data_IF_829520467385
#
_entry.id   IF_829520467385
#
_cell.length_a   1.000
_cell.length_b   1.000
_cell.length_c   1.000
_cell.angle_alpha   90.00
_cell.angle_beta   90.00
_cell.angle_gamma   90.00
#
_symmetry.space_group_name_H-M   'P 1'
#
loop_
_entity.id
_entity.type
_entity.pdbx_description
1 polymer ?
#
# COMPACT_ATOMS: atom_id res chain seq x y z
N UNK A 1 1.32 -24.42 13.48
CA UNK A 1 1.00 -23.34 13.19
C UNK A 1 -0.85 -23.29 13.08
N UNK A 2 -1.58 -22.69 13.84
CA UNK A 2 -2.98 -22.52 13.24
C UNK A 2 -3.20 -21.46 12.55
N UNK A 3 -4.27 -22.09 11.56
CA UNK A 3 -4.42 -21.64 10.32
C UNK A 3 -5.04 -19.70 10.39
N UNK A 4 -5.09 -19.20 11.89
CA UNK A 4 -5.98 -17.80 12.32
C UNK A 4 -5.66 -17.59 13.52
N UNK A 5 -5.33 -16.23 13.71
CA UNK A 5 -5.51 -15.86 14.92
C UNK A 5 -6.76 -14.73 15.40
N UNK A 6 -7.05 -15.24 16.87
CA UNK A 6 -8.70 -14.14 17.27
C UNK A 6 -7.71 -13.08 17.96
N UNK A 7 -8.22 -12.01 17.59
CA UNK A 7 -7.55 -10.18 18.01
C UNK A 7 -8.47 -9.69 18.93
N UNK A 8 -8.35 -9.29 20.60
CA UNK A 8 -9.11 -8.99 21.15
C UNK A 8 -8.69 -7.85 21.68
N UNK A 9 -9.38 -6.87 22.58
CA UNK A 9 -8.72 -5.64 23.36
C UNK A 9 -8.24 -5.86 24.63
N UNK A 10 -8.24 -6.58 25.47
CA UNK A 10 -7.99 -6.89 26.22
C UNK A 10 -7.11 -8.13 26.81
N UNK A 11 -6.51 -7.84 28.13
CA UNK A 11 -6.14 -9.60 28.78
C UNK A 11 -6.81 -10.48 29.09
N UNK A 12 -8.30 -9.67 29.98
CA UNK A 12 -9.31 -10.94 30.43
C UNK A 12 -10.23 -11.45 29.52
N UNK A 13 -10.41 -10.48 27.81
CA UNK A 13 -10.59 -11.41 27.09
C UNK A 13 -9.98 -12.34 26.49
N UNK A 14 -8.51 -12.55 26.45
CA UNK A 14 -7.70 -13.79 25.84
C UNK A 14 -7.64 -14.77 27.51
N UNK A 15 -7.90 -14.43 28.36
CA UNK A 15 -7.86 -15.68 29.53
C UNK A 15 -9.48 -15.95 29.38
N UNK A 16 -10.27 -15.34 28.85
CA UNK A 16 -11.45 -15.94 29.01
C UNK A 16 -11.71 -16.81 27.58
N UNK A 17 -10.99 -16.54 26.49
CA UNK A 17 -11.30 -17.67 25.03
C UNK A 17 -10.06 -18.13 25.72
N UNK A 18 -9.03 -18.57 25.87
CA UNK A 18 -8.15 -19.46 26.48
C UNK A 18 -8.58 -20.96 27.40
N UNK A 19 -9.77 -20.16 28.54
CA UNK A 19 -10.47 -21.22 29.22
C UNK A 19 -11.11 -22.04 28.94
N UNK A 20 -11.84 -21.44 27.66
CA UNK A 20 -12.87 -22.54 26.59
C UNK A 20 -11.69 -22.98 25.30
N UNK A 21 -10.84 -23.34 25.68
CA UNK A 21 -9.74 -23.68 24.62
C UNK A 21 -9.44 -23.17 23.72
N UNK A 22 -10.17 -21.95 23.35
CA UNK A 22 -9.59 -21.01 22.00
C UNK A 22 -7.90 -20.51 22.12
N UNK A 23 -7.18 -21.19 22.23
CA UNK A 23 -5.99 -20.71 22.13
C UNK A 23 -5.10 -20.31 21.29
N UNK A 24 -5.37 -19.70 20.45
CA UNK A 24 -5.03 -18.66 19.19
C UNK A 24 -5.67 -17.27 19.29
N UNK A 25 -5.88 -16.87 20.50
CA UNK A 25 -5.62 -15.64 20.90
C UNK A 25 -4.53 -14.58 21.13
N UNK A 26 -4.73 -13.16 20.90
CA UNK A 26 -3.87 -12.27 21.46
C UNK A 26 -4.45 -11.05 21.98
N UNK A 27 -4.38 -10.02 22.41
CA UNK A 27 -4.93 -8.76 23.00
C UNK A 27 -3.86 -7.71 22.70
N UNK A 28 -4.27 -6.41 21.78
CA UNK A 28 -3.91 -5.72 21.30
C UNK A 28 -3.19 -4.87 22.60
N UNK A 29 -3.53 -5.00 23.68
CA UNK A 29 -3.74 -4.17 24.71
C UNK A 29 -4.09 -2.40 24.71
N UNK A 30 -4.78 -2.16 23.54
CA UNK A 30 -5.23 -0.90 23.78
C UNK A 30 -5.54 -0.88 22.31
N UNK A 31 -6.52 0.33 22.06
CA UNK A 31 -7.44 0.64 20.91
C UNK A 31 -6.98 0.29 19.72
N UNK A 32 -5.66 0.45 19.24
CA UNK A 32 -4.41 0.26 17.86
C UNK A 32 -3.41 -0.43 18.24
N UNK A 33 -3.80 -1.58 17.20
CA UNK A 33 -2.21 -2.40 16.63
C UNK A 33 -1.54 -1.49 16.50
N UNK A 34 0.10 -1.81 17.01
CA UNK A 34 0.87 -1.34 15.97
C UNK A 34 1.51 -2.15 14.59
N UNK A 35 2.02 -1.25 13.57
CA UNK A 35 2.78 -1.70 12.72
C UNK A 35 3.74 -3.01 13.38
N UNK A 36 4.59 -2.66 14.21
CA UNK A 36 5.56 -3.75 15.12
C UNK A 36 4.50 -4.88 14.90
N UNK A 37 3.52 -4.69 16.33
CA UNK A 37 2.72 -5.80 16.86
C UNK A 37 1.94 -6.77 15.49
N UNK A 38 1.50 -5.78 14.09
CA UNK A 38 1.38 -6.77 13.05
C UNK A 38 1.85 -7.58 12.03
N UNK A 39 3.45 -7.35 11.96
CA UNK A 39 4.54 -7.54 11.65
C UNK A 39 4.79 -9.18 11.88
N UNK A 40 4.96 -9.04 13.95
CA UNK A 40 5.25 -10.23 14.63
C UNK A 40 4.25 -11.34 14.19
N UNK A 41 3.09 -10.88 14.56
CA UNK A 41 1.73 -11.74 14.24
C UNK A 41 1.40 -12.27 12.62
N UNK A 42 1.73 -11.42 11.73
CA UNK A 42 2.05 -12.32 10.37
C UNK A 42 3.53 -13.29 10.20
N UNK A 43 4.14 -13.00 10.84
CA UNK A 43 5.31 -14.58 10.87
C UNK A 43 4.18 -15.75 11.46
N UNK A 44 3.29 -15.39 12.48
CA UNK A 44 2.74 -16.77 12.69
C UNK A 44 1.44 -17.14 12.05
N UNK A 45 0.41 -16.40 11.43
CA UNK A 45 -0.44 -16.36 10.19
C UNK A 45 -0.74 -15.25 9.77
N UNK A 46 -1.46 -15.77 8.48
CA UNK A 46 -1.48 -14.57 7.84
C UNK A 46 -3.76 -14.24 7.85
N UNK A 47 -3.96 -15.34 9.11
CA UNK A 47 -5.36 -14.81 8.95
C UNK A 47 -5.83 -14.10 10.09
N UNK A 48 -6.44 -13.30 10.44
CA UNK A 48 -6.62 -12.49 11.98
C UNK A 48 -8.11 -12.22 11.80
N UNK A 49 -8.89 -12.72 13.01
CA UNK A 49 -10.53 -11.97 13.47
C UNK A 49 -10.32 -11.20 14.12
N UNK A 50 -11.08 -10.17 13.71
CA UNK A 50 -10.82 -9.16 15.10
C UNK A 50 -12.52 -9.69 16.02
N UNK A 51 -12.46 -9.55 17.56
CA UNK A 51 -13.53 -10.10 18.12
C UNK A 51 -13.71 -8.69 19.29
N UNK A 52 -14.58 -7.57 18.32
CA UNK A 52 -14.60 -6.44 19.20
C UNK A 52 -15.27 -6.14 20.30
N UNK A 53 -14.91 -5.12 21.11
CA UNK A 53 -16.36 -4.99 22.67
C UNK A 53 -17.51 -4.46 21.73
N UNK A 54 -18.35 -4.88 22.49
CA UNK A 54 -19.73 -4.62 22.45
C UNK A 54 -20.35 -3.41 23.24
N UNK A 55 -19.51 -1.73 22.17
CA UNK A 55 -19.83 -0.83 23.32
C UNK A 55 -21.05 -0.10 23.07
N UNK A 56 -21.72 0.80 23.60
CA UNK A 56 -22.50 1.50 23.87
C UNK A 56 -21.77 2.81 22.74
N UNK A 57 -22.90 3.22 22.37
CA UNK A 57 -22.49 4.49 21.17
C UNK A 57 -22.59 5.92 22.49
N UNK A 58 -21.04 6.58 22.67
CA UNK A 58 -21.31 7.69 23.36
C UNK A 58 -21.76 9.52 22.64
N UNK A 59 -22.12 10.24 23.31
CA UNK A 59 -22.66 11.16 22.71
C UNK A 59 -21.16 11.93 21.97
N UNK A 60 -21.76 12.35 20.63
CA UNK A 60 -20.60 12.79 19.76
C UNK A 60 -19.72 12.28 19.28
N UNK A 61 -20.18 11.18 18.80
CA UNK A 61 -18.81 9.87 18.58
C UNK A 61 -20.01 9.41 17.22
N UNK A 62 -19.37 9.22 16.04
CA UNK A 62 -20.27 8.12 14.97
C UNK A 62 -20.70 7.30 15.11
N UNK A 63 -19.24 6.63 16.12
CA UNK A 63 -19.55 4.29 15.93
C UNK A 63 -18.80 4.40 17.37
N UNK A 64 -19.47 3.36 17.81
CA UNK A 64 -19.12 2.71 19.37
C UNK A 64 -17.69 2.26 19.28
N UNK A 65 -16.97 2.61 20.55
CA UNK A 65 -15.65 2.62 20.70
C UNK A 65 -14.56 1.16 20.21
N UNK A 66 -15.35 -0.13 19.96
CA UNK A 66 -15.22 -0.92 19.58
C UNK A 66 -14.97 -1.40 17.95
N UNK A 67 -16.09 -0.56 17.33
CA UNK A 67 -16.31 -0.56 16.06
C UNK A 67 -15.15 0.36 15.58
N UNK A 68 -15.24 1.27 16.15
CA UNK A 68 -14.21 2.47 15.52
C UNK A 68 -12.42 1.38 15.38
N UNK A 69 -12.64 1.44 16.60
CA UNK A 69 -10.92 0.30 16.53
C UNK A 69 -10.88 -0.97 15.95
N UNK A 70 -11.99 -1.45 15.20
CA UNK A 70 -12.15 -2.53 14.24
C UNK A 70 -12.05 -2.04 12.81
N UNK A 71 -12.39 -0.63 12.58
CA UNK A 71 -12.54 -0.12 11.40
C UNK A 71 -10.55 0.50 10.98
N UNK A 72 -10.33 1.13 11.80
CA UNK A 72 -8.87 1.31 12.08
C UNK A 72 -7.66 -0.28 12.26
N UNK A 73 -7.81 -0.64 12.96
CA UNK A 73 -6.66 -2.23 13.00
C UNK A 73 -7.37 -3.11 11.56
N UNK A 74 -8.48 -3.04 11.33
CA UNK A 74 -8.80 -3.56 10.02
C UNK A 74 -7.92 -3.55 8.89
N UNK A 75 -7.93 -2.26 9.07
CA UNK A 75 -7.10 -1.57 7.97
C UNK A 75 -5.76 -1.84 7.75
N UNK A 76 -5.26 -1.25 8.76
CA UNK A 76 -3.71 -1.62 9.01
C UNK A 76 -3.49 -2.97 8.82
N UNK A 77 -4.39 -3.75 9.23
CA UNK A 77 -4.00 -5.38 9.00
C UNK A 77 -4.54 -5.67 7.44
N UNK A 78 -4.76 -5.47 6.69
CA UNK A 78 -5.14 -5.46 5.33
C UNK A 78 -3.89 -4.91 4.70
N UNK A 79 -3.30 -3.95 5.40
CA UNK A 79 -2.35 -2.73 4.61
C UNK A 79 -0.97 -3.91 4.66
N UNK A 80 -0.69 -4.80 5.77
CA UNK A 80 0.20 -5.77 6.54
C UNK A 80 0.30 -7.07 5.86
N UNK A 81 -1.28 -6.99 4.91
CA UNK A 81 -1.45 -8.20 4.13
C UNK A 81 -2.09 -9.71 5.00
N UNK A 82 -2.88 -9.48 5.80
CA UNK A 82 -3.53 -10.67 6.26
C UNK A 82 -5.23 -10.11 5.50
N UNK A 83 -5.39 -11.84 5.90
CA UNK A 83 -7.07 -11.79 5.26
C UNK A 83 -7.75 -11.55 6.31
N UNK A 84 -8.89 -10.59 6.80
CA UNK A 84 -9.23 -10.35 7.75
C UNK A 84 -10.57 -10.21 8.09
N UNK A 85 -11.16 -10.67 8.96
CA UNK A 85 -12.18 -11.50 9.68
C UNK A 85 -13.07 -10.41 10.08
N UNK A 86 -14.13 -10.28 10.93
CA UNK A 86 -14.52 -9.68 12.17
C UNK A 86 -16.03 -11.01 12.89
N UNK A 87 -15.63 -11.01 14.25
CA UNK A 87 -16.72 -11.90 14.95
C UNK A 87 -17.33 -11.04 16.13
N UNK A 88 -18.47 -10.73 15.96
CA UNK A 88 -19.29 -9.56 16.73
C UNK A 88 -20.13 -10.46 17.97
N UNK A 89 -19.82 -10.31 18.77
CA UNK A 89 -21.05 -10.05 20.00
C UNK A 89 -22.18 -10.15 19.31
N UNK A 90 -23.02 -10.99 19.64
CA UNK A 90 -24.87 -10.80 18.71
C UNK A 90 -25.86 -10.43 19.64
N UNK A 91 -25.59 -8.84 19.67
CA UNK A 91 -26.13 -8.09 20.59
C UNK A 91 -26.66 -7.13 19.93
N UNK A 92 -27.92 -5.81 19.79
CA UNK A 92 -28.43 -4.74 19.04
C UNK A 92 -27.20 -3.94 18.93
N UNK A 93 -27.10 -3.04 18.24
CA UNK A 93 -25.86 -2.68 17.48
C UNK A 93 -26.98 -1.11 16.97
N UNK A 94 -26.65 0.08 17.66
CA UNK A 94 -25.04 0.29 18.70
C UNK A 94 -25.77 -0.43 20.53
N UNK A 95 -24.99 -1.32 20.89
CA UNK A 95 -25.29 -1.92 22.23
C UNK A 95 -25.93 -0.95 23.14
N UNK A 96 -26.55 -1.29 23.71
CA UNK A 96 -27.95 -0.97 24.78
C UNK A 96 -26.66 -1.11 25.98
N UNK A 97 -26.52 -1.84 26.41
CA UNK A 97 -25.07 -1.93 27.33
C UNK A 97 -23.63 -2.33 26.74
N UNK A 98 -23.27 -1.91 27.33
CA UNK A 98 -21.46 -2.54 27.23
C UNK A 98 -21.26 -4.00 27.21
N UNK A 99 -21.22 -5.02 26.48
CA UNK A 99 -20.58 -6.19 26.68
C UNK A 99 -19.28 -6.23 26.20
N UNK A 100 -18.22 -7.30 26.87
CA UNK A 100 -17.21 -7.92 26.53
C UNK A 100 -17.35 -9.07 26.22
N UNK A 101 -15.81 -9.47 25.76
CA UNK A 101 -15.81 -11.09 25.44
C UNK A 101 -16.22 -11.79 26.65
N UNK A 102 -14.86 -10.97 27.39
CA UNK A 102 -14.44 -12.23 28.87
C UNK A 102 -15.86 -12.14 29.63
N UNK A 103 -17.05 -11.04 29.91
CA UNK A 103 -18.35 -11.11 30.50
C UNK A 103 -19.34 -12.20 29.56
N UNK A 104 -19.18 -12.18 28.18
CA UNK A 104 -20.48 -12.26 27.34
C UNK A 104 -20.15 -13.85 27.08
N UNK A 105 -19.02 -14.22 26.52
CA UNK A 105 -18.57 -15.87 26.25
C UNK A 105 -17.93 -16.41 27.62
N UNK A 106 -19.07 -17.05 27.76
CA UNK A 106 -19.46 -18.33 28.94
C UNK A 106 -18.54 -19.45 28.58
N UNK A 107 -19.00 -19.59 27.93
CA UNK A 107 -18.79 -20.97 27.22
C UNK A 107 -18.60 -21.02 25.80
N UNK A 108 -17.89 -22.60 25.58
CA UNK A 108 -17.53 -22.27 23.87
C UNK A 108 -19.30 -22.45 22.89
N UNK A 109 -20.06 -22.85 23.47
CA UNK A 109 -21.33 -22.55 22.82
C UNK A 109 -22.12 -21.22 22.28
N UNK A 110 -21.75 -20.26 23.26
CA UNK A 110 -21.49 -18.43 23.07
C UNK A 110 -20.38 -18.11 21.62
N UNK A 111 -19.56 -18.60 22.21
CA UNK A 111 -18.34 -18.15 21.33
C UNK A 111 -18.69 -18.75 19.61
N UNK A 112 -19.74 -20.02 19.24
CA UNK A 112 -20.20 -20.56 18.21
C UNK A 112 -21.12 -19.76 17.74
N UNK A 113 -21.69 -19.29 18.77
CA UNK A 113 -23.18 -18.31 18.21
C UNK A 113 -22.59 -16.77 17.23
N UNK A 114 -21.21 -16.16 17.48
CA UNK A 114 -20.78 -15.76 16.90
C UNK A 114 -20.72 -15.56 15.51
N UNK A 115 -21.31 -15.05 14.29
CA UNK A 115 -21.11 -15.11 13.07
C UNK A 115 -19.51 -14.56 12.67
N UNK A 116 -19.05 -15.45 12.05
CA UNK A 116 -17.59 -14.84 11.40
C UNK A 116 -18.20 -14.19 9.93
N UNK A 117 -17.41 -12.87 9.74
CA UNK A 117 -17.80 -12.27 8.50
C UNK A 117 -16.29 -11.42 8.13
N UNK A 118 -16.24 -11.58 7.28
CA UNK A 118 -15.41 -10.43 6.34
C UNK A 118 -15.41 -9.69 6.16
N UNK A 119 -13.66 -9.08 7.16
CA UNK A 119 -14.03 -7.21 7.29
C UNK A 119 -14.29 -6.53 6.40
N UNK A 120 -13.71 -6.38 5.09
CA UNK A 120 -14.84 -5.66 4.15
C UNK A 120 -16.25 -5.10 4.08
N UNK A 121 -17.23 -6.75 3.74
CA UNK A 121 -18.47 -6.69 4.01
C UNK A 121 -18.98 -6.43 5.36
N UNK A 122 -17.87 -6.73 6.74
CA UNK A 122 -19.01 -6.24 7.57
C UNK A 122 -18.49 -4.09 8.22
N UNK A 123 -17.23 -3.78 7.36
CA UNK A 123 -17.38 -2.42 6.67
C UNK A 123 -18.30 -1.15 6.24
N UNK A 124 -18.71 -2.49 5.04
CA UNK A 124 -19.60 -2.03 4.73
C UNK A 124 -21.16 -1.90 5.24
N UNK A 125 -21.40 -3.00 5.79
CA UNK A 125 -22.47 -3.13 7.19
C UNK A 125 -22.72 -2.36 7.83
N UNK A 126 -21.40 -1.73 8.78
CA UNK A 126 -21.60 -1.11 9.89
C UNK A 126 -21.31 0.16 9.66
N UNK A 127 -20.70 0.69 8.33
CA UNK A 127 -20.64 2.31 7.90
C UNK A 127 -21.38 2.43 7.12
N UNK A 128 -21.90 2.29 6.29
CA UNK A 128 -23.00 2.81 4.84
C UNK A 128 -24.01 1.84 4.77
N UNK A 129 -24.36 0.45 4.75
CA UNK A 129 -25.22 0.02 4.30
C UNK A 129 -25.64 -1.21 5.34
N UNK A 130 -26.57 -1.14 6.61
CA UNK A 130 -26.73 -2.45 7.27
C UNK A 130 -27.57 -3.32 6.51
N UNK A 131 -27.99 -3.07 5.09
CA UNK A 131 -28.15 -4.09 4.45
C UNK A 131 -28.00 -3.85 3.09
N UNK A 132 -27.90 -5.08 2.09
CA UNK A 132 -27.88 -4.53 0.70
C UNK A 132 -28.94 -3.64 -0.20
N UNK A 133 -29.69 -3.54 0.53
CA UNK A 133 -31.20 -2.63 -0.30
C UNK A 133 -30.89 -1.13 0.47
N UNK A 134 -30.52 -1.15 1.23
CA UNK A 134 -30.09 0.42 2.09
C UNK A 134 -29.07 1.28 0.92
N UNK A 135 -28.33 0.68 0.05
CA UNK A 135 -27.56 1.70 -0.66
C UNK A 135 -28.45 2.33 -2.02
N UNK A 136 -29.75 1.37 -1.87
CA UNK A 136 -30.74 2.43 -2.70
C UNK A 136 -31.31 3.45 -2.35
N UNK A 137 -31.20 3.47 -0.80
CA UNK A 137 -31.10 5.30 -0.47
C UNK A 137 -30.64 6.17 -0.41
N UNK A 138 -29.23 5.87 -0.93
CA UNK A 138 -28.35 6.62 -0.81
C UNK A 138 -28.34 7.85 -2.44
N UNK A 139 -28.07 8.79 -1.86
CA UNK A 139 -27.86 9.90 -3.18
C UNK A 139 -26.71 9.43 -3.96
N UNK A 140 -26.57 9.65 -5.18
CA UNK A 140 -25.83 8.96 -6.03
C UNK A 140 -23.94 9.67 -5.20
N UNK A 141 -24.01 11.28 -5.05
CA UNK A 141 -23.10 11.04 -4.74
C UNK A 141 -22.42 10.95 -3.32
N UNK A 142 -23.73 10.56 -1.84
CA UNK A 142 -22.77 9.28 -1.10
C UNK A 142 -22.56 8.33 -1.29
N UNK A 143 -23.77 7.75 -2.23
CA UNK A 143 -23.36 6.26 -2.31
C UNK A 143 -21.83 5.92 -3.73
N UNK A 144 -21.51 6.89 -4.22
CA UNK A 144 -20.11 7.05 -4.86
C UNK A 144 -19.03 6.95 -4.07
N UNK A 145 -18.89 8.50 -2.78
CA UNK A 145 -18.20 8.32 -1.94
C UNK A 145 -17.85 7.30 -0.72
N UNK A 146 -19.26 6.59 -0.44
CA UNK A 146 -19.12 4.92 0.32
C UNK A 146 -18.16 4.05 -1.07
N UNK A 147 -18.26 3.82 -1.79
CA UNK A 147 -17.87 2.91 -2.86
C UNK A 147 -16.54 3.35 -2.77
N UNK A 148 -16.15 4.52 -3.09
CA UNK A 148 -14.63 5.40 -3.59
C UNK A 148 -14.04 4.87 -1.94
N UNK A 149 -14.66 5.14 -0.60
CA UNK A 149 -13.91 4.35 0.57
C UNK A 149 -13.16 2.88 0.69
N UNK A 150 -14.60 2.26 0.05
CA UNK A 150 -14.43 0.70 -0.10
C UNK A 150 -13.69 0.79 -0.75
N UNK A 151 -13.34 1.18 -2.03
CA UNK A 151 -12.17 0.64 -3.15
C UNK A 151 -10.66 1.13 -2.51
N UNK A 152 -10.84 1.70 -1.65
CA UNK A 152 -9.90 2.45 -0.82
C UNK A 152 -9.09 1.02 -0.24
N UNK A 153 -10.19 0.51 0.62
CA UNK A 153 -9.80 -1.17 1.53
C UNK A 153 -9.31 -1.66 0.17
N UNK A 154 -9.84 -2.13 -0.71
CA UNK A 154 -9.59 -3.12 -1.54
C UNK A 154 -7.96 -2.71 -2.25
N UNK A 155 -7.90 -1.27 -2.22
CA UNK A 155 -6.37 -1.27 -2.93
C UNK A 155 -5.64 -1.53 -1.94
N UNK A 156 -5.51 -1.64 -0.10
CA UNK A 156 -4.77 -1.95 0.57
C UNK A 156 -4.51 -3.36 0.63
N UNK A 157 -4.98 -4.12 -0.18
CA UNK A 157 -5.38 -5.95 -0.31
C UNK A 157 -4.27 -6.04 -1.31
N UNK A 158 -3.22 -6.59 -1.30
CA UNK A 158 -1.81 -6.55 -2.19
C UNK A 158 -2.12 -8.05 -3.40
N UNK A 159 -2.86 -9.01 -2.92
CA UNK A 159 -3.15 -10.06 -3.73
C UNK A 159 -4.05 -9.43 -5.07
N UNK A 160 -3.61 -9.79 -6.43
CA UNK A 160 -4.66 -8.80 -7.02
C UNK A 160 -6.21 -9.99 -7.31
N UNK A 161 -5.90 -11.28 -7.32
CA UNK A 161 -6.67 -12.25 -7.15
C UNK A 161 -7.88 -11.71 -6.32
N UNK A 162 -6.82 -11.73 -4.83
CA UNK A 162 -7.79 -11.86 -3.86
C UNK A 162 -9.11 -10.05 -3.90
N UNK A 163 -8.48 -9.33 -4.18
CA UNK A 163 -8.70 -8.15 -4.81
C UNK A 163 -9.90 -7.95 -5.71
N UNK A 164 -10.07 -8.77 -6.78
CA UNK A 164 -10.51 -9.11 -7.74
C UNK A 164 -11.93 -9.93 -7.16
N UNK A 165 -11.78 -11.03 -6.60
CA UNK A 165 -12.55 -11.58 -5.97
C UNK A 165 -13.52 -10.80 -5.03
N UNK A 166 -13.10 -10.24 -4.12
CA UNK A 166 -13.92 -9.00 -3.38
C UNK A 166 -14.94 -8.49 -3.97
N UNK A 167 -14.03 -7.42 -5.32
CA UNK A 167 -14.89 -6.77 -5.96
C UNK A 167 -16.03 -7.35 -6.71
N UNK A 168 -15.72 -8.51 -7.64
CA UNK A 168 -16.70 -9.72 -7.79
C UNK A 168 -18.16 -9.49 -7.09
N UNK A 169 -17.89 -9.91 -5.61
CA UNK A 169 -18.71 -10.11 -4.65
C UNK A 169 -19.42 -8.90 -3.69
N UNK A 170 -18.89 -8.08 -3.92
CA UNK A 170 -19.52 -6.59 -3.90
C UNK A 170 -20.36 -6.07 -4.67
N UNK A 171 -19.95 -5.87 -6.02
CA UNK A 171 -20.70 -6.01 -7.13
C UNK A 171 -21.87 -7.23 -7.26
N UNK A 172 -21.96 -8.08 -6.66
CA UNK A 172 -22.84 -9.31 -6.56
C UNK A 172 -24.32 -8.71 -5.29
N UNK A 173 -23.55 -8.73 -4.17
CA UNK A 173 -24.12 -8.10 -3.18
C UNK A 173 -24.90 -6.74 -3.53
N UNK A 174 -24.22 -5.90 -3.81
CA UNK A 174 -24.25 -4.02 -3.96
C UNK A 174 -24.51 -3.80 -5.17
N UNK A 175 -24.98 -4.22 -6.30
CA UNK A 175 -25.34 -4.36 -7.26
C UNK A 175 -24.21 -3.07 -7.94
N UNK A 176 -24.33 -1.89 -8.80
CA UNK A 176 -23.87 -0.81 -9.15
C UNK A 176 -22.95 -1.21 -9.93
N UNK A 177 -22.35 -2.13 -10.58
CA UNK A 177 -21.37 -2.50 -11.10
C UNK A 177 -20.35 -1.80 -11.74
N UNK A 178 -20.82 -1.12 -12.65
CA UNK A 178 -20.09 0.24 -13.48
C UNK A 178 -19.54 1.07 -12.39
N UNK A 179 -20.58 1.57 -11.81
CA UNK A 179 -19.63 2.58 -10.59
C UNK A 179 -18.29 2.29 -9.30
N UNK A 180 -18.60 0.65 -9.43
CA UNK A 180 -17.57 0.01 -8.69
C UNK A 180 -16.37 0.09 -9.16
N UNK A 181 -16.62 -0.71 -10.53
CA UNK A 181 -15.01 -0.52 -11.49
C UNK A 181 -14.43 0.44 -12.03
N UNK A 182 -15.29 1.33 -12.34
CA UNK A 182 -14.69 2.53 -12.32
C UNK A 182 -14.22 3.47 -11.47
N UNK A 183 -14.11 3.11 -9.91
CA UNK A 183 -13.99 4.06 -9.10
C UNK A 183 -12.87 3.06 -8.97
N UNK A 184 -12.66 1.66 -8.34
CA UNK A 184 -11.22 1.40 -8.57
C UNK A 184 -10.48 1.02 -9.67
N UNK A 185 -10.60 1.63 -10.60
CA UNK A 185 -9.86 1.85 -11.79
C UNK A 185 -9.15 3.24 -11.31
N UNK A 186 -10.38 4.34 -11.16
CA UNK A 186 -9.83 5.53 -10.69
C UNK A 186 -8.48 5.56 -9.67
N UNK A 187 -8.80 4.86 -8.29
CA UNK A 187 -8.00 4.38 -7.57
C UNK A 187 -6.24 3.51 -8.07
N UNK A 188 -6.65 2.86 -8.87
CA UNK A 188 -5.46 1.96 -9.14
C UNK A 188 -4.51 3.27 -10.40
N UNK A 189 -5.34 4.11 -11.20
CA UNK A 189 -4.35 5.01 -12.14
C UNK A 189 -3.86 6.07 -10.64
N UNK A 190 -4.95 6.50 -10.04
CA UNK A 190 -4.29 7.88 -8.71
C UNK A 190 -2.95 7.11 -8.40
N UNK A 191 -3.00 5.78 -7.62
CA UNK A 191 -1.92 4.91 -7.06
C UNK A 191 -0.42 5.23 -7.90
N UNK A 192 -0.52 4.52 -9.05
CA UNK A 192 0.63 4.83 -10.12
C UNK A 192 1.46 5.97 -10.53
N UNK A 193 0.63 6.77 -10.53
CA UNK A 193 0.60 8.49 -10.59
C UNK A 193 1.28 8.98 -9.42
N UNK A 194 0.95 8.48 -8.12
CA UNK A 194 1.66 8.89 -6.96
C UNK A 194 3.37 8.00 -6.92
N UNK A 195 2.91 7.09 -6.92
CA UNK A 195 4.30 6.20 -7.11
C UNK A 195 5.13 6.82 -8.26
N UNK A 196 5.06 6.82 -9.52
CA UNK A 196 5.82 7.52 -10.43
C UNK A 196 6.61 8.82 -9.90
N UNK A 197 5.51 9.77 -9.16
CA UNK A 197 5.72 10.97 -9.11
C UNK A 197 6.88 10.81 -7.72
N UNK A 198 6.64 10.12 -7.03
CA UNK A 198 7.11 10.01 -5.46
C UNK A 198 8.74 9.13 -5.67
N UNK A 199 8.66 8.20 -7.17
CA UNK A 199 10.24 7.73 -7.77
C UNK A 199 10.85 9.25 -8.44
N UNK A 200 10.21 10.01 -9.00
CA UNK A 200 10.79 10.94 -9.87
C UNK A 200 11.17 12.27 -8.72
N UNK A 201 10.59 12.62 -7.83
CA UNK A 201 10.84 13.34 -6.38
C UNK A 201 12.64 12.61 -5.96
N UNK A 202 12.85 11.50 -5.77
CA UNK A 202 13.45 10.76 -4.82
C UNK A 202 15.08 10.69 -6.11
N UNK A 203 14.86 10.47 -7.18
CA UNK A 203 15.76 10.89 -8.28
C UNK A 203 16.23 12.28 -8.41
N UNK A 204 15.54 13.29 -8.47
CA UNK A 204 15.83 14.60 -8.25
C UNK A 204 16.06 14.89 -7.14
N UNK A 205 16.18 14.62 -6.01
CA UNK A 205 16.60 15.02 -4.72
C UNK A 205 18.27 14.48 -4.58
N UNK A 206 18.64 13.08 -4.87
CA UNK A 206 19.88 12.44 -5.02
C UNK A 206 20.64 12.98 -6.17
N UNK A 207 20.18 13.40 -7.62
CA UNK A 207 20.72 14.25 -8.12
C UNK A 207 21.19 15.57 -8.07
N UNK A 208 20.60 16.11 -6.95
CA UNK A 208 20.94 17.86 -6.77
C UNK A 208 21.89 17.30 -5.50
N UNK A 209 21.95 16.37 -4.33
CA UNK A 209 22.61 15.54 -3.49
C UNK A 209 23.89 15.76 -4.01
N UNK A 210 24.68 14.98 -5.17
CA UNK A 210 25.49 14.96 -6.21
C UNK A 210 25.97 16.01 -7.21
N UNK A 211 25.11 16.89 -7.03
CA UNK A 211 25.61 18.66 -7.46
C UNK A 211 24.83 18.94 -9.12
N UNK A 212 24.21 18.03 -9.71
CA UNK A 212 23.35 17.78 -10.40
C UNK A 212 21.85 18.45 -10.64
N UNK A 213 20.93 19.08 -11.40
CA UNK A 213 20.14 19.10 -11.72
C UNK A 213 19.83 18.79 -12.90
N UNK A 214 18.57 18.40 -13.05
CA UNK A 214 17.86 17.54 -14.17
C UNK A 214 16.60 19.04 -14.93
N UNK A 215 16.85 19.24 -16.48
CA UNK A 215 15.56 20.03 -16.70
C UNK A 215 16.11 19.47 -18.23
N UNK A 216 14.36 19.79 -19.08
CA UNK A 216 14.72 19.65 -20.42
C UNK A 216 15.32 18.20 -20.98
N UNK A 217 15.38 17.34 -20.22
CA UNK A 217 15.95 15.92 -20.41
C UNK A 217 17.65 15.65 -20.58
N UNK A 218 17.85 16.71 -19.75
CA UNK A 218 19.84 17.22 -19.95
C UNK A 218 19.84 17.12 -18.49
N UNK A 219 21.15 16.68 -18.19
CA UNK A 219 21.94 16.92 -16.34
C UNK A 219 22.69 18.13 -16.55
N UNK A 220 23.01 19.49 -15.81
CA UNK A 220 23.18 20.47 -15.42
C UNK A 220 23.59 20.59 -14.29
N UNK A 221 25.06 21.41 -14.03
CA UNK A 221 25.55 21.29 -13.06
C UNK A 221 26.27 22.93 -12.88
N UNK A 222 27.11 23.13 -11.63
CA UNK A 222 27.61 24.32 -11.60
C UNK A 222 28.97 24.34 -11.69
N UNK A 223 29.38 25.55 -12.48
CA UNK A 223 31.49 25.50 -12.59
C UNK A 223 31.77 26.08 -11.50
N UNK A 224 32.90 26.45 -11.29
CA UNK A 224 34.10 27.02 -10.27
C UNK A 224 33.71 28.32 -9.71
N UNK A 225 32.95 29.07 -11.09
CA UNK A 225 32.70 30.34 -10.52
C UNK A 225 31.25 30.65 -10.51
N UNK A 226 30.35 29.61 -10.25
CA UNK A 226 28.92 29.64 -9.90
C UNK A 226 28.33 29.61 -10.66
N UNK A 227 28.04 29.62 -12.26
CA UNK A 227 27.60 29.65 -13.12
C UNK A 227 26.88 27.92 -13.42
N UNK A 228 25.84 27.93 -13.88
CA UNK A 228 24.94 26.88 -14.57
C UNK A 228 25.74 26.13 -15.75
N UNK A 229 25.97 25.18 -15.49
CA UNK A 229 26.40 25.04 -17.12
C UNK A 229 25.51 23.41 -17.53
N UNK A 230 25.64 23.29 -18.50
CA UNK A 230 24.70 22.03 -19.16
C UNK A 230 26.29 21.01 -19.02
N UNK A 231 25.73 19.61 -18.55
CA UNK A 231 27.08 18.42 -18.64
C UNK A 231 26.30 17.86 -19.93
N UNK A 232 25.59 17.58 -20.00
CA UNK A 232 24.67 16.56 -21.22
C UNK A 232 23.84 17.34 -21.98
N UNK A 233 23.48 16.82 -23.09
CA UNK A 233 21.89 16.83 -24.38
C UNK A 233 21.26 15.76 -24.29
N UNK A 234 21.54 15.17 -22.89
CA UNK A 234 20.46 13.69 -22.52
C UNK A 234 20.17 13.76 -21.22
N UNK A 235 19.69 12.62 -21.08
CA UNK A 235 19.49 12.25 -19.40
C UNK A 235 19.55 10.71 -20.11
N UNK A 236 20.12 9.51 -19.06
CA UNK A 236 20.05 8.18 -18.80
C UNK A 236 19.14 7.94 -18.14
N UNK A 237 18.52 7.05 -17.72
CA UNK A 237 17.65 6.24 -16.76
C UNK A 237 18.32 4.49 -16.35
N UNK A 238 19.11 4.30 -15.35
CA UNK A 238 19.49 2.94 -15.21
C UNK A 238 18.32 1.87 -15.47
N UNK A 239 18.36 0.81 -15.85
CA UNK A 239 17.02 -0.49 -16.20
C UNK A 239 17.00 -1.32 -15.69
N UNK A 240 18.27 -1.85 -15.89
CA UNK A 240 18.95 -3.55 -15.25
C UNK A 240 20.80 -3.43 -15.40
N UNK A 241 20.82 -4.45 -14.25
CA UNK A 241 22.25 -4.61 -14.43
C UNK A 241 22.66 -5.64 -14.92
N UNK A 242 23.10 -6.51 -15.60
CA UNK A 242 23.51 -7.88 -15.98
C UNK A 242 24.50 -7.98 -15.45
N UNK A 243 24.24 -9.46 -14.30
CA UNK A 243 25.72 -9.64 -13.91
C UNK A 243 26.12 -10.61 -14.79
N UNK A 244 27.19 -10.29 -15.36
CA UNK A 244 28.03 -11.50 -16.53
C UNK A 244 29.86 -11.30 -15.42
N UNK A 245 30.11 -12.18 -14.76
CA UNK A 245 31.37 -12.55 -14.24
C UNK A 245 32.47 -12.11 -15.35
N UNK A 246 32.11 -12.01 -16.50
CA UNK A 246 33.25 -11.79 -17.48
C UNK A 246 33.08 -10.76 -18.19
N UNK A 247 31.85 -9.97 -18.35
CA UNK A 247 31.38 -8.58 -19.25
C UNK A 247 30.12 -8.45 -18.15
N UNK A 248 30.18 -7.54 -17.44
CA UNK A 248 28.90 -6.73 -16.80
C UNK A 248 28.51 -5.63 -17.67
N UNK A 249 27.19 -6.00 -17.66
CA UNK A 249 26.40 -4.74 -18.58
C UNK A 249 25.49 -4.20 -17.54
N UNK A 250 25.43 -2.66 -17.98
CA UNK A 250 24.81 -2.13 -17.72
C UNK A 250 23.56 -1.36 -18.85
N UNK A 251 22.34 -1.62 -18.67
CA UNK A 251 21.34 -1.56 -19.49
C UNK A 251 20.51 0.24 -18.98
N UNK A 252 20.51 1.25 -20.16
CA UNK A 252 19.90 2.46 -19.99
C UNK A 252 18.99 2.33 -20.82
N UNK A 253 18.36 3.37 -20.39
CA UNK A 253 17.13 4.12 -21.45
C UNK A 253 18.25 5.43 -21.71
N UNK A 254 18.18 5.79 -22.79
CA UNK A 254 18.78 7.00 -22.55
C UNK A 254 17.86 7.89 -23.78
N UNK A 255 17.93 9.31 -23.25
CA UNK A 255 16.67 10.24 -23.78
C UNK A 255 17.18 11.90 -24.26
N UNK A 256 17.32 12.09 -25.28
CA UNK A 256 17.78 13.81 -25.49
C UNK A 256 16.63 14.59 -25.16
N UNK A 257 16.92 15.90 -25.64
CA UNK A 257 16.06 16.80 -25.57
C UNK A 257 15.24 17.05 -26.91
N UNK A 258 15.05 16.43 -28.04
CA UNK A 258 14.59 16.18 -28.87
C UNK A 258 13.22 15.60 -28.88
N UNK A 259 12.28 15.46 -29.61
CA UNK A 259 11.00 15.11 -30.11
C UNK A 259 11.29 13.57 -30.30
N UNK A 260 13.03 12.66 -30.63
CA UNK A 260 12.51 11.60 -30.83
C UNK A 260 12.46 10.58 -29.88
N UNK A 261 12.01 9.38 -29.71
CA UNK A 261 11.47 8.41 -28.72
C UNK A 261 12.94 7.93 -28.02
N UNK A 262 12.90 7.77 -26.85
CA UNK A 262 13.93 7.12 -25.94
C UNK A 262 14.69 5.84 -26.68
N UNK A 263 16.06 5.84 -26.36
CA UNK A 263 16.51 4.81 -27.08
C UNK A 263 17.15 3.64 -25.95
N UNK A 264 17.48 2.68 -25.89
CA UNK A 264 18.00 1.28 -25.35
C UNK A 264 19.67 1.57 -25.69
N UNK A 265 20.37 1.56 -24.80
CA UNK A 265 22.08 1.44 -25.00
C UNK A 265 22.56 0.74 -23.77
N UNK A 266 23.38 -0.64 -24.36
CA UNK A 266 24.26 -1.34 -23.20
C UNK A 266 25.57 -0.50 -23.20
N UNK A 267 25.84 -0.20 -22.18
CA UNK A 267 27.20 -0.03 -21.48
C UNK A 267 27.62 -1.06 -20.63
N UNK A 268 29.17 -1.42 -20.81
CA UNK A 268 29.65 -2.34 -19.95
C UNK A 268 30.55 -1.57 -19.29
N UNK A 269 31.31 -2.20 -18.03
CA UNK A 269 32.24 -1.21 -17.16
C UNK A 269 33.16 -0.26 -17.68
N UNK A 270 34.10 -0.69 -19.03
CA UNK A 270 35.39 0.09 -19.39
C UNK A 270 34.69 1.32 -19.97
N UNK A 271 32.91 1.64 -20.52
CA UNK A 271 32.64 3.00 -21.32
C UNK A 271 31.98 3.44 -20.15
N UNK A 272 32.07 3.26 -19.04
CA UNK A 272 31.20 3.87 -17.89
C UNK A 272 32.30 4.36 -16.74
N UNK A 273 33.59 3.58 -17.26
CA UNK A 273 34.56 4.16 -15.95
C UNK A 273 35.30 5.65 -16.39
N UNK A 274 35.28 6.41 -17.25
CA UNK A 274 35.73 7.37 -17.84
C UNK A 274 34.77 8.36 -18.59
N UNK A 275 34.71 9.68 -18.48
CA UNK A 275 34.21 10.39 -19.44
C UNK A 275 34.64 10.75 -20.80
N UNK A 276 35.74 10.32 -20.78
CA UNK A 276 36.37 10.02 -22.29
C UNK A 276 35.76 8.51 -23.18
N UNK A 277 35.56 7.48 -22.40
CA UNK A 277 35.12 6.31 -22.80
C UNK A 277 33.88 6.59 -22.91
N UNK A 278 33.31 7.08 -22.39
CA UNK A 278 31.62 7.30 -22.49
C UNK A 278 31.21 8.31 -23.60
N UNK A 279 32.25 9.48 -23.93
CA UNK A 279 31.82 10.14 -24.73
C UNK A 279 32.11 8.97 -26.26
N UNK A 280 33.13 8.61 -26.05
CA UNK A 280 33.27 7.55 -27.51
C UNK A 280 32.23 6.92 -27.84
N UNK A 281 31.46 6.14 -26.75
CA UNK A 281 30.54 5.35 -26.86
C UNK A 281 29.01 6.18 -27.25
N UNK A 282 28.77 7.42 -26.48
CA UNK A 282 28.04 7.97 -27.13
C UNK A 282 27.98 8.77 -28.90
N UNK A 283 29.16 8.95 -29.00
CA UNK A 283 29.22 9.32 -30.70
C UNK A 283 29.10 8.41 -31.62
N UNK A 284 29.09 7.27 -31.17
CA UNK A 284 29.13 6.24 -32.14
C UNK A 284 27.41 5.36 -32.15
N UNK A 285 26.85 6.36 -31.47
CA UNK A 285 25.20 6.01 -30.83
C UNK A 285 24.47 6.96 -31.69
N UNK A 286 24.50 8.27 -31.85
CA UNK A 286 23.84 9.21 -31.82
C UNK A 286 24.54 10.56 -31.54
N UNK A 287 23.86 11.94 -31.60
CA UNK A 287 24.06 12.73 -31.30
C UNK A 287 23.71 13.45 -29.97
N UNK A 288 24.44 12.08 -28.95
CA UNK A 288 24.71 12.20 -27.66
C UNK A 288 26.17 12.88 -26.62
N UNK A 289 25.68 14.23 -26.56
CA UNK A 289 27.00 14.56 -25.60
C UNK A 289 27.49 14.53 -24.14
N UNK A 290 28.02 14.13 -23.67
CA UNK A 290 28.84 14.30 -22.44
C UNK A 290 29.56 15.36 -22.33
N UNK A 291 29.79 16.77 -21.31
CA UNK A 291 30.59 17.63 -21.24
C UNK A 291 31.40 17.47 -19.96
N UNK A 292 30.82 16.83 -18.66
CA UNK A 292 31.31 16.77 -17.51
C UNK A 292 32.43 15.72 -17.37
N UNK A 293 33.02 15.66 -16.39
CA UNK A 293 34.04 15.10 -15.71
C UNK A 293 34.23 13.88 -15.24
N UNK A 294 35.33 12.77 -15.02
CA UNK A 294 34.81 11.71 -14.54
C UNK A 294 34.44 11.65 -12.75
N UNK A 295 34.86 12.75 -12.09
CA UNK A 295 34.26 12.41 -10.90
C UNK A 295 32.75 12.96 -11.05
N UNK A 296 32.13 13.72 -11.51
CA UNK A 296 30.46 13.69 -12.05
C UNK A 296 29.60 12.57 -12.95
N UNK A 297 30.57 11.89 -13.20
CA UNK A 297 30.23 10.68 -13.92
C UNK A 297 29.94 9.64 -13.05
N UNK A 298 30.89 9.29 -12.37
CA UNK A 298 30.73 8.21 -10.92
C UNK A 298 29.80 8.67 -10.08
N UNK A 299 29.68 10.16 -9.59
CA UNK A 299 28.41 10.32 -8.70
C UNK A 299 27.17 10.13 -9.85
N UNK A 300 27.03 10.60 -10.74
CA UNK A 300 25.54 10.10 -11.72
C UNK A 300 25.50 8.45 -11.39
N UNK A 301 26.37 8.21 -12.02
CA UNK A 301 26.27 6.18 -12.11
C UNK A 301 26.22 5.66 -10.83
N UNK A 302 25.95 6.04 -9.41
CA UNK A 302 26.04 5.70 -8.06
C UNK A 302 27.52 4.55 -7.83
N UNK A 303 28.45 4.95 -8.19
CA UNK A 303 29.68 4.21 -7.78
C UNK A 303 30.26 4.82 -6.83
#
# INVERSE_FOLDING_TARGET
LKDKFYLVEGAPDVIRLQSIEILNTVASLGGACTENQLKELYKLSHKVTFIPDADTLKPGNEFPAGTANVFANGRAALQAGFTVNVREIPVDYPAQKKEDPDSWIVDIGHFQQMKEEEFIFWYCRRRYWPTAEDIEEFTTEDRLQAIADICGLLMLIKDEDLRSSYLTSLISTYKHSREWKDTLKRAKEAELSEKQERERKGDIKMLREFGFTEHDNCYWGTNKEGDEIQWSNFKMKPLFHIRDDFNPVRLFEIKNNSDEPSRLIELNMDEITSSSSLRKRLFGIGDYIWMARDEQLIKLLGY
#
